data_IF_362797092406
#
_entry.id   IF_362797092406
#
_cell.length_a   1.000
_cell.length_b   1.000
_cell.length_c   1.000
_cell.angle_alpha   90.00
_cell.angle_beta   90.00
_cell.angle_gamma   90.00
#
_symmetry.space_group_name_H-M   'P 1'
#
loop_
_entity.id
_entity.type
_entity.pdbx_description
1 polymer ?
#
# COMPACT_ATOMS: atom_id res chain seq x y z
N UNK A 1 -13.57 8.18 10.78
CA UNK A 1 -13.65 9.27 9.79
C UNK A 1 -13.25 10.45 10.65
N UNK A 2 -12.06 11.48 10.38
CA UNK A 2 -11.51 12.74 11.22
C UNK A 2 -13.19 13.30 11.16
N UNK A 3 -13.77 13.54 10.57
CA UNK A 3 -15.38 14.08 10.67
C UNK A 3 -16.22 12.93 12.07
N UNK A 4 -16.78 14.07 13.27
CA UNK A 4 -17.82 13.20 13.41
C UNK A 4 -18.62 12.57 13.06
N UNK A 5 -19.76 11.65 13.61
CA UNK A 5 -21.07 11.16 13.09
C UNK A 5 -21.73 10.79 14.12
N UNK A 6 -23.26 10.81 13.82
CA UNK A 6 -23.84 10.20 15.30
C UNK A 6 -23.04 9.54 16.04
N UNK A 7 -22.85 8.18 15.18
CA UNK A 7 -21.80 7.05 15.61
C UNK A 7 -20.64 7.13 16.32
N UNK A 8 -19.89 8.43 15.83
CA UNK A 8 -19.25 8.74 17.30
C UNK A 8 -19.54 9.06 18.82
N UNK A 9 -20.93 9.29 19.09
CA UNK A 9 -21.43 9.16 20.52
C UNK A 9 -21.81 7.80 21.00
N UNK A 10 -22.10 6.85 20.13
CA UNK A 10 -21.71 5.21 20.71
C UNK A 10 -20.24 4.61 20.89
N UNK A 11 -19.17 5.39 20.34
CA UNK A 11 -17.95 5.01 20.28
C UNK A 11 -17.66 5.33 21.58
N UNK A 12 -17.66 7.07 22.32
CA UNK A 12 -17.75 7.20 23.17
C UNK A 12 -18.22 6.30 24.51
N UNK A 13 -19.33 5.53 24.10
CA UNK A 13 -19.55 4.87 25.42
C UNK A 13 -19.29 3.36 25.00
N UNK A 14 -18.41 3.13 24.36
CA UNK A 14 -18.14 2.01 23.60
C UNK A 14 -18.55 1.13 23.27
N UNK A 15 -19.79 1.56 22.29
CA UNK A 15 -20.63 0.36 21.61
C UNK A 15 -19.96 0.02 20.71
N UNK A 16 -19.77 -0.89 19.88
CA UNK A 16 -19.36 -1.81 19.04
C UNK A 16 -20.78 -1.47 17.74
N UNK A 17 -20.12 -1.46 16.46
CA UNK A 17 -21.02 -0.95 15.75
C UNK A 17 -20.31 -0.52 13.88
N UNK A 18 -21.39 -0.36 12.92
CA UNK A 18 -20.45 0.24 11.61
C UNK A 18 -21.23 1.22 11.25
N UNK A 19 -20.29 2.67 10.48
CA UNK A 19 -20.56 3.50 10.09
C UNK A 19 -20.23 3.18 8.33
N UNK A 20 -21.22 3.54 7.77
CA UNK A 20 -21.12 3.53 5.85
C UNK A 20 -21.02 4.98 5.43
N UNK A 21 -20.11 5.29 4.84
CA UNK A 21 -20.15 6.20 4.45
C UNK A 21 -19.49 5.91 2.68
N UNK A 22 -19.94 6.95 1.54
CA UNK A 22 -19.25 7.03 0.23
C UNK A 22 -17.77 8.07 0.76
N UNK A 23 -16.74 7.60 0.11
CA UNK A 23 -15.75 8.63 0.10
C UNK A 23 -15.29 9.36 -0.75
N UNK A 24 -15.28 8.85 -2.42
CA UNK A 24 -15.57 9.84 -3.31
C UNK A 24 -16.17 11.19 -3.35
N UNK A 25 -16.12 12.14 -4.57
CA UNK A 25 -17.02 12.92 -4.27
C UNK A 25 -16.34 13.81 -3.14
N UNK A 26 -15.72 13.86 -2.31
CA UNK A 26 -15.14 14.49 -1.38
C UNK A 26 -15.70 16.12 -1.62
N UNK A 27 -15.57 16.86 -2.55
CA UNK A 27 -15.58 18.06 -3.16
C UNK A 27 -17.30 18.04 -3.35
N UNK A 28 -17.98 17.68 -2.92
CA UNK A 28 -19.45 18.02 -2.87
C UNK A 28 -20.16 18.57 -1.96
N UNK A 29 -19.35 17.85 -1.07
CA UNK A 29 -20.06 17.69 0.35
C UNK A 29 -19.97 19.42 0.98
N UNK A 30 -21.27 19.72 1.75
CA UNK A 30 -21.52 20.95 1.64
C UNK A 30 -21.52 22.06 0.60
N UNK A 31 -21.92 21.58 -0.36
CA UNK A 31 -22.01 22.22 -1.47
C UNK A 31 -23.55 22.32 -1.99
N UNK A 32 -23.46 22.91 -3.14
CA UNK A 32 -24.70 23.02 -3.83
C UNK A 32 -24.50 21.40 -4.99
N UNK A 33 -23.76 21.42 -5.06
CA UNK A 33 -23.57 19.85 -5.51
C UNK A 33 -23.34 18.97 -5.04
N UNK A 34 -24.26 18.89 -3.64
CA UNK A 34 -24.80 18.10 -2.71
C UNK A 34 -26.46 17.62 -3.18
N UNK A 35 -26.47 17.56 -4.43
CA UNK A 35 -27.43 16.83 -4.77
C UNK A 35 -28.29 15.61 -5.29
N UNK A 36 -29.17 15.64 -6.01
CA UNK A 36 -29.77 14.25 -6.34
C UNK A 36 -29.34 13.65 -7.77
N UNK A 37 -28.96 14.88 -8.42
CA UNK A 37 -28.49 14.62 -9.90
C UNK A 37 -26.73 13.94 -9.59
N UNK A 38 -26.40 14.40 -8.76
CA UNK A 38 -24.69 13.64 -8.32
C UNK A 38 -24.38 12.54 -7.52
N UNK A 39 -26.01 11.68 -7.52
CA UNK A 39 -25.58 10.34 -6.85
C UNK A 39 -25.61 9.67 -7.86
N UNK A 40 -24.39 8.81 -7.31
CA UNK A 40 -24.29 7.28 -8.28
C UNK A 40 -25.25 6.30 -7.73
N UNK A 41 -26.56 5.46 -8.75
CA UNK A 41 -26.97 4.83 -8.69
C UNK A 41 -26.10 3.28 -8.09
N UNK A 42 -24.86 2.98 -8.67
CA UNK A 42 -24.12 1.88 -8.35
C UNK A 42 -23.37 2.19 -7.14
N UNK A 43 -23.25 2.87 -6.22
CA UNK A 43 -22.66 3.48 -5.08
C UNK A 43 -24.02 3.29 -4.47
N UNK A 44 -25.63 3.53 -4.36
CA UNK A 44 -27.04 3.10 -3.89
C UNK A 44 -26.96 1.77 -3.75
N UNK A 45 -26.75 0.83 -5.00
CA UNK A 45 -27.18 -0.47 -5.12
C UNK A 45 -25.54 -1.20 -4.17
N UNK A 46 -24.54 -0.55 -4.30
CA UNK A 46 -23.45 -1.34 -3.82
C UNK A 46 -23.73 -1.20 -2.30
N UNK A 47 -24.32 -0.17 -1.71
CA UNK A 47 -24.24 -0.01 -0.18
C UNK A 47 -25.82 -0.93 0.38
N UNK A 48 -26.66 -0.72 -0.34
CA UNK A 48 -27.74 -1.70 -0.28
C UNK A 48 -27.30 -3.14 -0.36
N UNK A 49 -26.68 -3.64 -1.21
CA UNK A 49 -25.70 -5.04 -0.59
C UNK A 49 -25.35 -5.31 0.56
N UNK A 50 -24.23 -4.37 0.95
CA UNK A 50 -23.46 -4.26 2.37
C UNK A 50 -24.35 -4.41 3.51
N UNK A 51 -25.61 -3.41 3.25
CA UNK A 51 -26.25 -2.66 4.52
C UNK A 51 -27.23 -3.98 4.88
N UNK A 52 -27.61 -4.18 3.69
CA UNK A 52 -28.99 -5.38 3.57
C UNK A 52 -28.95 -7.01 4.14
N UNK A 53 -27.87 -7.31 3.85
CA UNK A 53 -27.34 -8.47 4.33
C UNK A 53 -26.99 -8.63 5.62
N UNK A 54 -25.69 -7.51 6.21
CA UNK A 54 -25.73 -7.33 7.37
C UNK A 54 -26.63 -7.17 8.26
N UNK A 55 -28.03 -6.31 7.70
CA UNK A 55 -28.82 -6.15 8.72
C UNK A 55 -29.46 -7.21 9.13
N UNK A 56 -29.80 -7.74 7.78
CA UNK A 56 -30.77 -9.22 7.98
C UNK A 56 -30.12 -10.13 8.84
N UNK A 57 -28.78 -10.62 8.78
CA UNK A 57 -27.63 -11.60 9.46
C UNK A 57 -28.09 -11.64 10.95
N UNK A 58 -28.00 -9.80 11.12
CA UNK A 58 -28.32 -9.50 12.60
C UNK A 58 -29.51 -9.67 13.37
N UNK A 59 -30.67 -9.52 12.12
CA UNK A 59 -32.37 -9.36 12.47
C UNK A 59 -32.49 -11.05 12.58
N UNK A 60 -31.58 -11.60 11.92
CA UNK A 60 -32.47 -13.67 12.44
C UNK A 60 -31.33 -14.23 12.92
N UNK A 61 -30.31 -13.78 13.29
CA UNK A 61 -29.32 -14.37 13.99
C UNK A 61 -30.04 -14.34 15.47
N UNK A 62 -30.09 -15.98 15.98
CA UNK A 62 -30.73 -16.33 17.60
C UNK A 62 -29.41 -15.49 18.22
N UNK A 63 -30.39 -14.84 19.82
CA UNK A 63 -29.87 -14.35 20.58
C UNK A 63 -28.49 -15.10 21.37
N UNK A 64 -28.79 -16.29 21.55
CA UNK A 64 -27.75 -16.79 22.15
C UNK A 64 -26.76 -17.36 21.17
N UNK A 65 -26.76 -16.63 19.98
CA UNK A 65 -25.38 -16.60 19.10
C UNK A 65 -24.53 -15.02 18.92
N UNK A 66 -25.63 -14.03 19.07
CA UNK A 66 -25.02 -12.73 19.32
C UNK A 66 -24.41 -11.89 21.23
N UNK A 67 -24.08 -13.18 21.16
CA UNK A 67 -23.58 -12.91 22.68
C UNK A 67 -22.23 -12.21 23.20
N UNK A 68 -21.69 -11.84 21.92
CA UNK A 68 -20.14 -11.37 21.91
C UNK A 68 -20.11 -10.80 20.77
N UNK A 69 -19.88 -9.43 20.13
CA UNK A 69 -19.32 -9.14 19.17
C UNK A 69 -17.81 -8.63 19.16
N UNK A 70 -17.17 -8.92 20.69
CA UNK A 70 -15.59 -8.38 20.67
C UNK A 70 -15.51 -9.98 20.04
N UNK A 71 -14.34 -9.53 19.40
CA UNK A 71 -13.48 -10.83 18.27
C UNK A 71 -11.85 -11.05 19.29
N UNK A 72 -11.45 -12.02 20.00
CA UNK A 72 -10.37 -12.29 19.98
C UNK A 72 -8.96 -11.78 19.77
N UNK A 73 -9.25 -11.41 18.45
CA UNK A 73 -8.09 -11.39 17.30
C UNK A 73 -8.65 -10.01 16.17
N UNK A 74 -8.07 -9.31 15.95
CA UNK A 74 -8.15 -8.65 14.84
C UNK A 74 -8.17 -9.13 13.19
N UNK A 75 -8.63 -8.62 12.66
CA UNK A 75 -8.21 -9.42 11.08
C UNK A 75 -8.03 -8.37 9.94
N UNK A 76 -6.82 -8.88 8.79
CA UNK A 76 -6.55 -8.65 8.21
C UNK A 76 -7.20 -8.79 6.96
N UNK A 77 -7.53 -8.06 6.12
CA UNK A 77 -8.40 -7.95 5.02
C UNK A 77 -7.98 -7.25 3.87
N UNK A 78 -8.49 -7.59 2.68
CA UNK A 78 -8.14 -6.92 1.60
C UNK A 78 -8.90 -7.79 0.25
N UNK A 79 -9.29 -6.96 -1.32
CA UNK A 79 -9.78 -7.90 -1.92
C UNK A 79 -8.69 -8.11 -3.01
N UNK A 80 -9.06 -9.13 -3.73
CA UNK A 80 -7.97 -9.43 -5.17
C UNK A 80 -8.76 -8.94 -6.19
N UNK A 81 -10.39 -8.85 -6.35
CA UNK A 81 -11.03 -8.78 -7.26
C UNK A 81 -12.47 -8.74 -6.56
N UNK A 82 -13.30 -7.22 -7.18
CA UNK A 82 -14.80 -6.86 -6.38
C UNK A 82 -15.81 -8.10 -5.42
N UNK A 83 -15.55 -9.33 -6.09
CA UNK A 83 -16.41 -10.77 -5.32
C UNK A 83 -15.17 -11.22 -4.44
N UNK A 84 -13.42 -11.31 -4.76
CA UNK A 84 -12.98 -12.19 -3.71
C UNK A 84 -12.34 -11.48 -2.56
N UNK A 85 -12.83 -11.58 -0.84
CA UNK A 85 -12.07 -10.87 -0.04
C UNK A 85 -11.46 -11.98 0.75
N UNK A 86 -9.65 -11.36 0.81
CA UNK A 86 -9.02 -12.44 1.18
C UNK A 86 -9.17 -11.75 2.47
N UNK A 87 -8.70 -12.50 3.63
CA UNK A 87 -8.96 -12.70 4.85
C UNK A 87 -8.54 -13.61 6.36
N UNK A 88 -7.69 -12.86 6.72
CA UNK A 88 -7.05 -13.54 7.91
C UNK A 88 -6.85 -13.35 9.16
N UNK A 89 -6.53 -13.87 10.26
CA UNK A 89 -6.25 -12.81 11.76
C UNK A 89 -5.12 -12.44 11.53
N UNK A 90 -4.70 -11.33 12.28
CA UNK A 90 -3.58 -10.30 12.68
C UNK A 90 -2.57 -11.44 13.33
N UNK A 91 -2.70 -12.23 13.83
CA UNK A 91 -1.62 -13.97 14.21
C UNK A 91 -1.30 -14.23 13.34
N UNK A 92 -1.87 -14.36 12.35
CA UNK A 92 -1.35 -15.21 10.89
C UNK A 92 -0.62 -14.30 10.22
N UNK A 93 -1.08 -12.91 10.40
CA UNK A 93 -0.58 -11.79 9.60
C UNK A 93 1.02 -11.72 10.29
N UNK A 94 1.18 -11.51 11.65
CA UNK A 94 2.73 -11.31 12.32
C UNK A 94 3.07 -12.89 12.03
N UNK A 95 2.39 -14.29 12.22
CA UNK A 95 3.30 -15.30 11.92
C UNK A 95 4.21 -15.22 10.54
N UNK A 96 3.59 -14.94 9.13
CA UNK A 96 3.83 -14.41 8.20
C UNK A 96 5.02 -13.34 8.29
N UNK A 97 5.16 -12.54 8.76
CA UNK A 97 5.84 -11.49 8.95
C UNK A 97 7.31 -11.58 9.57
N UNK A 98 7.25 -12.64 10.47
CA UNK A 98 8.19 -13.38 10.73
C UNK A 98 8.37 -14.49 10.17
N UNK A 99 8.19 -15.19 9.73
CA UNK A 99 8.73 -16.19 8.69
C UNK A 99 9.35 -15.60 7.64
N UNK A 100 9.15 -14.12 7.09
CA UNK A 100 9.44 -13.70 5.65
C UNK A 100 11.11 -12.56 6.41
N UNK A 101 10.80 -12.07 7.35
CA UNK A 101 11.61 -11.61 8.02
C UNK A 101 12.80 -12.36 8.06
N UNK A 102 12.98 -13.56 8.75
CA UNK A 102 13.79 -14.44 9.02
C UNK A 102 14.33 -15.38 7.76
N UNK A 103 13.58 -15.49 6.74
CA UNK A 103 13.95 -16.18 5.34
C UNK A 103 15.05 -14.81 4.42
N UNK A 104 14.52 -13.88 4.80
CA UNK A 104 15.28 -12.53 4.21
C UNK A 104 16.56 -12.62 4.93
N UNK A 105 16.70 -12.45 6.19
CA UNK A 105 17.78 -12.59 7.00
C UNK A 105 18.71 -14.04 6.57
N UNK A 106 18.46 -15.52 6.35
CA UNK A 106 18.54 -16.34 6.22
C UNK A 106 19.49 -15.94 4.57
N UNK A 107 18.57 -15.42 3.47
CA UNK A 107 19.22 -15.21 2.15
C UNK A 107 20.24 -14.07 2.44
N UNK A 108 20.14 -12.92 2.98
CA UNK A 108 21.41 -12.44 3.26
C UNK A 108 22.75 -12.42 3.71
N UNK A 109 22.95 -13.64 4.79
CA UNK A 109 23.70 -14.54 4.89
C UNK A 109 24.46 -15.46 4.12
N UNK A 110 23.34 -16.30 3.44
CA UNK A 110 23.79 -16.94 2.51
C UNK A 110 24.39 -16.35 1.07
N UNK A 111 24.07 -15.45 1.22
CA UNK A 111 24.37 -14.45 -0.56
C UNK A 111 25.87 -13.83 -0.03
N UNK A 112 25.91 -13.36 1.28
CA UNK A 112 27.06 -12.84 1.50
C UNK A 112 28.37 -13.81 1.57
N UNK A 113 28.06 -15.17 1.98
CA UNK A 113 28.72 -16.80 2.45
C UNK A 113 29.13 -17.13 1.03
N UNK A 114 28.29 -16.66 0.23
CA UNK A 114 28.26 -16.68 -1.75
C UNK A 114 29.19 -16.21 -2.24
N UNK A 115 29.67 -14.69 -1.55
CA UNK A 115 30.73 -13.97 -2.21
C UNK A 115 29.28 -12.88 -3.81
N UNK A 116 28.42 -13.28 -3.56
CA UNK A 116 27.54 -12.67 -3.87
C UNK A 116 27.02 -11.68 -3.40
N UNK A 117 26.85 -11.15 -2.69
CA UNK A 117 26.46 -9.34 -1.91
C UNK A 117 27.78 -8.91 -1.11
N UNK A 118 27.99 -7.59 -1.18
CA UNK A 118 28.90 -7.22 -0.30
C UNK A 118 28.22 -6.40 0.54
N UNK A 119 28.14 -6.59 1.49
CA UNK A 119 27.41 -5.84 3.01
C UNK A 119 27.72 -4.11 2.76
N UNK A 120 28.52 -3.67 2.59
CA UNK A 120 28.80 -2.57 2.65
C UNK A 120 27.94 -1.53 1.20
N UNK A 121 27.86 -2.95 0.38
CA UNK A 121 27.19 -1.69 -0.51
C UNK A 121 25.43 -1.99 -0.77
N UNK A 122 25.00 -3.13 0.10
CA UNK A 122 23.91 -3.35 0.63
C UNK A 122 23.11 -2.14 1.38
N UNK A 123 23.75 -1.70 2.38
CA UNK A 123 23.83 -0.95 3.73
C UNK A 123 24.04 0.55 2.42
N UNK A 124 24.77 0.98 1.59
CA UNK A 124 24.90 2.04 0.67
C UNK A 124 23.47 2.46 -0.02
N UNK A 125 22.83 1.11 -0.44
CA UNK A 125 21.63 0.85 -1.64
C UNK A 125 20.45 1.41 -0.10
N UNK A 126 20.29 0.58 1.01
CA UNK A 126 19.43 0.84 1.90
C UNK A 126 18.99 2.42 1.93
N UNK A 127 20.38 3.15 2.32
CA UNK A 127 20.27 4.72 2.40
C UNK A 127 19.90 5.02 1.06
N UNK A 128 21.02 4.90 -0.26
CA UNK A 128 20.30 5.79 -1.30
C UNK A 128 18.62 5.40 -1.94
N UNK A 129 18.08 4.02 -1.76
CA UNK A 129 16.90 3.75 -1.81
C UNK A 129 15.99 4.54 -0.90
N UNK A 130 16.28 4.70 0.08
CA UNK A 130 15.21 5.81 1.03
C UNK A 130 15.82 7.09 1.00
N UNK A 131 16.42 7.57 0.93
CA UNK A 131 16.68 8.89 0.07
C UNK A 131 16.21 9.20 -0.79
N UNK A 132 15.87 8.37 -2.01
CA UNK A 132 15.62 8.90 -3.40
C UNK A 132 13.55 8.89 -2.67
N UNK A 133 12.98 7.23 -2.44
CA UNK A 133 11.67 7.58 -1.77
C UNK A 133 11.32 8.70 -1.40
N UNK A 134 11.92 9.37 -0.22
CA UNK A 134 11.87 10.15 0.97
C UNK A 134 12.14 11.78 -0.15
N UNK A 135 13.14 12.00 -0.50
CA UNK A 135 13.35 12.97 -1.58
C UNK A 135 12.43 13.13 -2.73
N UNK A 136 11.77 12.04 -3.63
CA UNK A 136 10.95 11.74 -4.30
C UNK A 136 9.28 12.48 -3.73
N UNK A 137 8.98 11.50 -2.47
CA UNK A 137 7.32 11.95 -1.93
C UNK A 137 7.47 13.31 -0.98
N UNK A 138 8.44 13.90 -0.62
CA UNK A 138 8.60 15.48 -0.50
C UNK A 138 8.79 16.30 -2.03
N UNK A 139 9.25 15.96 -2.76
CA UNK A 139 9.03 17.08 -4.11
C UNK A 139 8.11 16.96 -4.86
N UNK A 140 6.98 15.77 -4.46
CA UNK A 140 5.54 15.42 -4.96
C UNK A 140 4.64 16.54 -3.73
N UNK A 141 4.98 16.65 -2.84
CA UNK A 141 4.39 17.44 -1.77
C UNK A 141 4.24 18.82 -2.27
N UNK A 142 5.29 19.30 -2.46
CA UNK A 142 5.30 20.86 -2.94
C UNK A 142 4.25 20.84 -4.14
N UNK A 143 4.06 20.11 -5.08
CA UNK A 143 3.09 20.61 -6.00
C UNK A 143 1.60 21.11 -5.74
N UNK A 144 0.82 20.04 -4.33
CA UNK A 144 -0.12 20.69 -3.70
C UNK A 144 -0.12 21.70 -2.63
N UNK A 145 1.39 21.89 -2.35
CA UNK A 145 1.50 22.71 -1.56
C UNK A 145 1.45 24.16 -2.24
N UNK A 146 2.30 24.54 -3.65
CA UNK A 146 2.11 25.36 -4.43
C UNK A 146 0.56 25.78 -5.18
N UNK A 147 0.29 24.67 -5.29
CA UNK A 147 -1.04 24.65 -5.74
C UNK A 147 -2.32 25.36 -4.85
N UNK A 148 -2.29 24.82 -3.51
CA UNK A 148 -2.94 25.86 -2.21
C UNK A 148 -2.73 26.93 -2.67
N UNK A 149 -1.58 27.37 -2.12
CA UNK A 149 -1.14 29.15 -2.24
C UNK A 149 -1.38 29.67 -3.39
N UNK A 150 -1.44 29.60 -4.52
CA UNK A 150 -1.93 29.89 -5.78
C UNK A 150 -3.32 30.19 -5.97
N UNK A 151 -3.69 29.61 -5.23
CA UNK A 151 -5.73 28.71 -4.68
C UNK A 151 -5.92 30.08 -3.57
N UNK A 152 -5.07 30.32 -3.05
CA UNK A 152 -5.65 31.00 -1.81
C UNK A 152 -6.16 30.36 -0.34
N UNK A 153 -5.66 29.34 -0.78
CA UNK A 153 -5.87 28.04 0.55
C UNK A 153 -4.75 27.57 1.09
N UNK A 154 -5.50 26.90 2.35
CA UNK A 154 -4.24 26.66 3.38
C UNK A 154 -3.82 25.40 3.24
N UNK A 155 -2.63 25.43 2.86
CA UNK A 155 -2.18 23.52 2.72
C UNK A 155 -2.35 22.46 3.70
N UNK A 156 -3.05 21.60 3.15
CA UNK A 156 -2.75 20.93 4.29
C UNK A 156 -2.76 19.25 3.54
N UNK A 157 -2.14 18.03 4.71
CA UNK A 157 -1.67 17.07 3.59
C UNK A 157 -2.65 16.40 3.38
N UNK A 158 -3.79 16.40 4.08
CA UNK A 158 -5.09 15.10 4.27
C UNK A 158 -6.66 15.80 3.92
N UNK A 159 -6.20 16.62 3.39
CA UNK A 159 -7.47 17.80 3.32
C UNK A 159 -7.40 18.87 2.43
N UNK A 160 -7.43 18.52 1.02
CA UNK A 160 -7.21 19.75 -0.14
C UNK A 160 -7.91 19.50 -1.14
N UNK A 161 -9.57 20.35 -0.80
CA UNK A 161 -10.19 19.57 -1.80
C UNK A 161 -10.29 20.73 -2.81
N UNK A 162 -11.36 20.66 -4.12
CA UNK A 162 -11.71 21.54 -5.04
C UNK A 162 -10.64 21.97 -5.79
N UNK A 163 -9.46 21.62 -5.82
CA UNK A 163 -8.51 21.78 -6.71
C UNK A 163 -8.89 21.51 -8.30
N UNK A 164 -8.54 22.02 -8.87
CA UNK A 164 -9.10 21.82 -10.48
C UNK A 164 -8.00 20.91 -10.71
N UNK A 165 -8.66 20.22 -11.90
CA UNK A 165 -7.67 18.70 -12.64
C UNK A 165 -6.85 17.86 -11.08
N UNK A 166 -7.30 17.90 -9.87
CA UNK A 166 -6.92 17.47 -8.88
C UNK A 166 -6.09 15.53 -9.32
N UNK A 167 -7.06 14.87 -9.61
CA UNK A 167 -7.24 13.83 -10.44
C UNK A 167 -5.92 13.72 -11.11
N UNK A 168 -5.81 14.22 -11.84
CA UNK A 168 -4.82 14.53 -12.83
C UNK A 168 -3.54 14.43 -12.40
N UNK A 169 -3.48 15.44 -11.66
CA UNK A 169 -2.14 15.76 -11.10
C UNK A 169 -1.72 14.81 -10.44
N UNK A 170 -2.68 14.05 -9.70
CA UNK A 170 -2.07 13.18 -8.41
C UNK A 170 -1.46 12.15 -9.52
N UNK A 171 -2.20 11.23 -10.64
CA UNK A 171 -1.66 10.63 -11.41
C UNK A 171 -0.62 10.79 -11.90
N UNK A 172 -0.09 12.22 -12.26
CA UNK A 172 0.98 12.47 -13.21
C UNK A 172 2.20 12.52 -12.15
N UNK A 173 1.76 13.03 -10.99
CA UNK A 173 2.71 12.99 -9.84
C UNK A 173 3.17 11.67 -9.88
N UNK A 174 2.56 10.81 -9.52
CA UNK A 174 3.04 9.12 -9.26
C UNK A 174 3.51 8.39 -10.30
N UNK A 175 3.39 9.10 -11.47
CA UNK A 175 3.59 8.25 -12.87
C UNK A 175 5.10 8.41 -12.98
N UNK A 176 5.44 9.96 -12.88
CA UNK A 176 6.91 10.89 -12.60
C UNK A 176 7.60 10.70 -11.50
N UNK A 177 7.03 10.06 -10.78
CA UNK A 177 7.58 9.88 -9.58
C UNK A 177 8.07 8.10 -9.67
N UNK A 178 7.28 7.72 -10.41
CA UNK A 178 7.90 6.00 -10.91
C UNK A 178 8.82 6.59 -12.01
N UNK A 179 8.80 6.91 -12.54
CA UNK A 179 9.93 7.12 -13.80
C UNK A 179 11.07 7.25 -13.48
N UNK A 180 11.38 8.72 -12.75
CA UNK A 180 12.62 9.47 -12.14
C UNK A 180 12.79 8.28 -11.04
N UNK A 181 12.36 7.37 -10.63
CA UNK A 181 13.02 6.21 -9.38
C UNK A 181 13.73 5.24 -9.78
N UNK A 182 12.89 4.54 -11.42
CA UNK A 182 13.33 4.10 -11.82
C UNK A 182 14.68 4.17 -12.62
N UNK A 183 14.32 5.77 -12.98
CA UNK A 183 15.95 6.20 -13.59
C UNK A 183 16.91 6.22 -13.03
N UNK A 184 16.83 6.59 -11.68
CA UNK A 184 17.55 7.00 -10.59
C UNK A 184 18.01 5.42 -9.93
N UNK A 185 17.59 4.46 -9.46
CA UNK A 185 17.93 3.06 -9.20
C UNK A 185 18.20 2.57 -10.42
N UNK A 186 18.30 2.37 -11.76
CA UNK A 186 18.58 2.13 -13.21
C UNK A 186 20.35 2.35 -12.80
N UNK A 187 20.85 3.68 -12.26
CA UNK A 187 21.67 4.31 -12.45
C UNK A 187 23.33 3.53 -11.71
N UNK A 188 22.05 3.18 -10.19
CA UNK A 188 22.80 2.35 -9.20
C UNK A 188 23.40 0.67 -9.52
N UNK A 189 22.55 0.27 -10.49
CA UNK A 189 23.05 -1.33 -11.26
C UNK A 189 24.09 -0.66 -11.90
N UNK A 190 25.31 -1.09 -11.62
CA UNK A 190 26.87 -1.55 -12.19
C UNK A 190 27.03 -2.77 -12.46
N UNK A 191 28.23 -3.15 -13.49
CA UNK A 191 28.25 -4.03 -14.26
C UNK A 191 28.33 -5.42 -13.36
N UNK A 192 28.52 -5.23 -12.06
CA UNK A 192 28.89 -6.70 -11.34
C UNK A 192 28.14 -7.07 -10.41
N UNK A 193 26.65 -8.15 -10.64
CA UNK A 193 25.98 -8.43 -9.93
C UNK A 193 25.02 -7.57 -8.95
N UNK A 194 25.20 -6.22 -8.84
CA UNK A 194 24.26 -5.05 -8.49
C UNK A 194 22.83 -5.05 -7.92
N UNK A 195 22.80 -6.04 -8.63
CA UNK A 195 20.85 -6.55 -8.57
C UNK A 195 20.24 -7.00 -7.56
N UNK A 196 21.40 -7.86 -6.75
CA UNK A 196 20.99 -8.73 -5.87
C UNK A 196 21.06 -7.63 -4.83
N UNK A 197 22.21 -7.03 -4.42
CA UNK A 197 22.10 -5.80 -3.35
C UNK A 197 20.98 -4.87 -3.45
N UNK A 198 20.79 -4.34 -4.31
CA UNK A 198 19.15 -3.67 -4.58
C UNK A 198 17.39 -4.43 -4.37
N UNK A 199 17.61 -5.31 -4.70
CA UNK A 199 16.46 -6.13 -4.17
C UNK A 199 16.45 -6.57 -2.81
N UNK A 200 17.98 -7.00 -1.98
CA UNK A 200 18.00 -7.32 -0.50
C UNK A 200 17.60 -5.67 0.09
N UNK A 201 17.92 -4.93 -0.39
CA UNK A 201 17.43 -3.11 -0.03
C UNK A 201 16.26 -3.44 0.33
N UNK A 202 15.34 -3.18 -1.28
CA UNK A 202 14.36 -2.97 -1.64
C UNK A 202 13.74 -3.96 -0.24
N UNK A 203 13.89 -4.77 -0.48
CA UNK A 203 12.96 -6.04 0.78
C UNK A 203 13.24 -5.62 2.00
N UNK A 204 14.43 -5.31 2.32
CA UNK A 204 14.68 -4.94 3.48
C UNK A 204 13.89 -3.72 4.05
N UNK A 205 13.46 -2.58 3.53
CA UNK A 205 12.89 -1.49 3.49
C UNK A 205 11.34 -1.68 3.76
N UNK A 206 10.99 -2.36 2.78
CA UNK A 206 9.54 -3.14 3.12
C UNK A 206 9.54 -3.63 4.51
N UNK A 207 10.14 -4.79 4.43
CA UNK A 207 9.51 -5.33 5.99
C UNK A 207 10.09 -4.00 7.10
N UNK A 208 10.77 -3.46 7.39
CA UNK A 208 10.87 -2.76 7.82
C UNK A 208 9.58 -1.34 8.12
N UNK A 209 8.87 -1.34 7.16
CA UNK A 209 7.29 -0.48 6.59
C UNK A 209 6.77 -1.50 7.82
N UNK A 210 6.74 -2.86 7.27
CA UNK A 210 5.47 -3.80 7.36
C UNK A 210 5.92 -4.38 9.20
N UNK A 211 6.90 -4.15 9.52
CA UNK A 211 6.95 -4.17 10.89
C UNK A 211 6.35 -2.69 11.87
N UNK A 212 6.93 -1.61 11.23
CA UNK A 212 6.28 -0.63 11.65
C UNK A 212 4.46 -0.41 11.71
N UNK A 213 3.92 -1.03 10.28
CA UNK A 213 2.92 -1.05 9.93
C UNK A 213 1.74 -1.96 10.85
N UNK A 214 2.77 -3.22 11.54
CA UNK A 214 2.53 -4.30 11.87
C UNK A 214 1.51 -3.96 13.73
N UNK A 215 2.68 -2.73 14.59
CA UNK A 215 2.37 -1.92 15.53
C UNK A 215 1.58 -1.17 15.49
N UNK A 216 1.27 -0.22 14.52
CA UNK A 216 0.51 1.00 14.38
C UNK A 216 -0.59 0.86 13.47
N UNK A 217 -0.87 -0.14 12.40
CA UNK A 217 -1.57 -0.15 11.66
C UNK A 217 -1.65 -1.64 11.13
N UNK A 218 -2.15 -2.56 11.97
CA UNK A 218 -1.91 -4.03 11.44
C UNK A 218 -2.52 -4.14 10.02
N UNK A 219 -3.51 -4.07 10.00
CA UNK A 219 -4.71 -4.29 9.00
C UNK A 219 -3.97 -3.65 7.67
N UNK A 220 -3.31 -2.97 7.73
CA UNK A 220 -1.82 -2.50 6.49
C UNK A 220 -0.53 -3.04 5.99
N UNK A 221 -0.40 -4.24 6.99
CA UNK A 221 0.92 -4.51 6.58
C UNK A 221 1.56 -5.73 5.45
N UNK A 222 0.09 -6.32 5.49
CA UNK A 222 -0.31 -7.13 4.21
C UNK A 222 0.87 -6.28 3.17
N UNK A 223 0.50 -5.32 3.03
CA UNK A 223 0.89 -4.47 1.44
C UNK A 223 2.41 -4.74 1.63
N UNK A 224 2.74 -4.55 2.50
CA UNK A 224 4.91 -4.24 2.27
C UNK A 224 5.01 -6.16 2.74
N UNK A 225 4.62 -6.98 3.08
CA UNK A 225 4.61 -8.22 3.20
C UNK A 225 4.23 -9.32 2.36
N UNK A 226 3.65 -8.96 1.44
CA UNK A 226 3.08 -10.27 0.30
C UNK A 226 4.26 -9.79 -1.03
N UNK A 227 4.67 -8.23 -1.73
CA UNK A 227 5.58 -7.95 -2.37
C UNK A 227 6.59 -8.61 -1.77
N UNK A 228 6.96 -8.48 -0.36
CA UNK A 228 8.43 -8.74 0.11
C UNK A 228 8.70 -10.48 0.19
N UNK A 229 7.57 -10.86 0.12
CA UNK A 229 7.56 -12.74 0.18
C UNK A 229 7.73 -13.82 -1.26
N UNK A 230 7.08 -12.55 -1.96
CA UNK A 230 7.49 -13.00 -3.41
C UNK A 230 8.89 -12.71 -4.34
N UNK A 231 9.26 -11.18 -3.69
CA UNK A 231 10.78 -11.12 -3.58
C UNK A 231 11.90 -12.20 -3.52
N UNK A 232 11.77 -12.46 -1.96
CA UNK A 232 12.35 -13.20 -1.31
C UNK A 232 12.00 -14.60 -2.16
N UNK A 233 11.46 -15.49 -2.65
CA UNK A 233 11.13 -16.62 -3.66
C UNK A 233 12.11 -16.68 -5.21
N UNK A 234 12.28 -15.18 -5.26
CA UNK A 234 12.97 -14.56 -6.50
C UNK A 234 14.35 -14.82 -6.05
N UNK A 235 15.22 -14.19 -4.79
CA UNK A 235 16.08 -14.35 -4.56
C UNK A 235 16.53 -15.54 -4.18
N UNK A 236 15.79 -16.47 -4.09
CA UNK A 236 15.96 -18.01 -3.53
C UNK A 236 16.38 -18.80 -4.71
N UNK A 237 15.70 -18.60 -5.65
CA UNK A 237 15.51 -18.98 -7.07
C UNK A 237 16.74 -18.52 -7.72
N UNK A 238 17.24 -17.25 -7.30
CA UNK A 238 18.58 -16.57 -8.36
C UNK A 238 19.66 -17.32 -7.59
N UNK A 239 19.56 -17.40 -6.49
CA UNK A 239 20.83 -18.34 -5.36
C UNK A 239 20.88 -19.48 -5.95
N UNK A 240 19.78 -20.75 -5.96
CA UNK A 240 19.98 -21.73 -5.90
C UNK A 240 19.77 -22.79 -7.20
N UNK A 241 18.95 -21.76 -8.35
CA UNK A 241 18.41 -22.04 -9.51
C UNK A 241 19.10 -21.38 -10.52
N UNK A 242 18.60 -22.00 -11.78
CA UNK A 242 19.40 -21.13 -13.09
C UNK A 242 18.12 -21.09 -13.91
N UNK A 243 17.25 -21.20 -13.70
CA UNK A 243 15.79 -21.37 -14.50
C UNK A 243 15.00 -19.70 -14.44
N UNK A 244 15.48 -19.58 -15.76
CA UNK A 244 14.54 -18.50 -15.47
C UNK A 244 13.14 -18.68 -15.86
N UNK A 245 12.50 -19.84 -16.43
CA UNK A 245 10.73 -19.44 -16.28
C UNK A 245 10.56 -19.59 -14.93
N UNK A 246 11.22 -20.03 -13.81
CA UNK A 246 10.69 -20.38 -12.43
C UNK A 246 11.08 -18.90 -11.82
N UNK A 247 11.94 -18.21 -12.57
CA UNK A 247 12.13 -16.77 -12.05
C UNK A 247 11.08 -15.80 -12.46
N UNK A 248 10.55 -16.18 -13.91
CA UNK A 248 9.26 -15.30 -14.52
C UNK A 248 8.02 -15.46 -13.74
N UNK A 249 7.78 -16.85 -13.53
CA UNK A 249 6.49 -17.30 -12.77
C UNK A 249 6.40 -16.93 -11.42
N UNK A 250 7.92 -16.82 -11.19
CA UNK A 250 7.23 -15.78 -9.34
C UNK A 250 7.20 -14.29 -9.93
N UNK A 251 8.11 -13.42 -10.51
CA UNK A 251 7.98 -12.19 -10.48
C UNK A 251 6.65 -11.53 -11.29
N UNK A 252 5.88 -12.69 -12.56
CA UNK A 252 4.85 -11.75 -12.99
C UNK A 252 3.49 -11.74 -12.11
N UNK A 253 3.44 -13.00 -11.36
CA UNK A 253 2.42 -13.01 -9.93
C UNK A 253 2.89 -11.75 -8.63
N UNK A 254 4.09 -11.55 -8.38
CA UNK A 254 4.77 -10.64 -7.39
C UNK A 254 4.07 -9.15 -8.25
N UNK A 255 4.13 -8.66 -9.61
CA UNK A 255 4.25 -7.64 -10.08
C UNK A 255 2.20 -7.37 -10.59
N UNK A 256 1.80 -8.45 -10.80
CA UNK A 256 0.08 -8.66 -10.71
C UNK A 256 -0.02 -8.08 -8.79
N UNK A 257 0.22 -9.22 -7.87
CA UNK A 257 0.00 -8.30 -6.84
C UNK A 257 0.11 -7.13 -5.90
N UNK A 258 1.38 -6.63 -6.69
CA UNK A 258 1.66 -4.94 -6.05
C UNK A 258 0.48 -4.27 -7.45
N UNK A 259 0.30 -4.24 -8.48
CA UNK A 259 -1.02 -3.39 -8.89
C UNK A 259 -2.49 -3.63 -7.92
N UNK A 260 -2.70 -4.82 -8.00
CA UNK A 260 -4.07 -5.91 -7.43
C UNK A 260 -3.74 -4.61 -6.23
N UNK A 261 -2.48 -4.53 -4.63
CA UNK A 261 -2.62 -4.11 -3.75
C UNK A 261 -2.53 -2.80 -3.64
N UNK A 262 -2.04 -2.16 -4.59
CA UNK A 262 -1.66 -0.50 -4.08
C UNK A 262 -2.13 0.13 -5.02
N UNK A 263 -2.94 -0.12 -6.23
CA UNK A 263 -4.28 0.81 -7.04
C UNK A 263 -5.56 1.07 -6.42
N UNK A 264 -5.98 0.06 -5.69
CA UNK A 264 -6.87 0.23 -4.81
C UNK A 264 -6.63 1.32 -3.59
N UNK A 265 -5.66 1.34 -2.69
CA UNK A 265 -5.13 2.33 -1.58
C UNK A 265 -4.83 3.52 -2.34
N UNK A 266 -4.27 3.62 -3.43
CA UNK A 266 -3.80 4.83 -4.08
C UNK A 266 -5.04 5.91 -4.76
N UNK A 267 -5.63 4.73 -5.18
CA UNK A 267 -7.32 5.30 -5.07
C UNK A 267 -8.13 6.05 -4.37
N UNK A 268 -8.41 5.67 -2.91
CA UNK A 268 -8.87 5.24 -1.79
C UNK A 268 -8.37 6.67 -1.19
N UNK A 269 -7.40 7.12 -0.77
CA UNK A 269 -6.44 7.64 -0.21
C UNK A 269 -6.51 9.60 -1.49
N UNK A 270 -6.66 8.90 -2.36
CA UNK A 270 -6.92 10.38 -3.77
C UNK A 270 -8.77 10.64 -3.37
N UNK A 271 -9.48 9.67 -2.82
CA UNK A 271 -11.14 10.07 -2.60
C UNK A 271 -10.91 10.22 -0.93
N UNK A 272 -10.62 9.79 -0.06
CA UNK A 272 -10.41 10.29 1.38
C UNK A 272 -9.26 11.24 1.63
N UNK A 273 -8.36 11.46 0.96
CA UNK A 273 -7.26 12.39 2.01
C UNK A 273 -6.87 13.62 0.83
N UNK A 274 -7.39 13.53 -0.57
CA UNK A 274 -7.23 14.51 -1.60
C UNK A 274 -6.35 14.74 -2.50
N UNK A 275 -5.67 15.90 -3.07
CA UNK A 275 -4.02 15.59 -3.81
C UNK A 275 -3.74 16.43 -2.91
N UNK A 276 -3.96 16.84 -1.68
CA UNK A 276 -2.93 17.10 -0.06
C UNK A 276 -1.94 15.78 0.09
N UNK A 277 -2.96 14.55 -0.35
CA UNK A 277 -2.09 13.25 -0.33
C UNK A 277 -1.10 12.50 -1.27
N UNK A 278 -0.73 13.35 -2.28
CA UNK A 278 -0.13 12.73 -3.20
C UNK A 278 1.39 12.69 -2.45
N UNK A 279 2.01 13.03 -2.01
CA UNK A 279 3.30 12.64 -1.55
C UNK A 279 2.99 11.26 -0.53
N UNK A 280 1.98 11.12 0.32
CA UNK A 280 2.11 10.02 0.61
C UNK A 280 2.30 8.94 0.21
N UNK A 281 1.31 9.37 -1.36
CA UNK A 281 0.64 7.94 -2.02
C UNK A 281 2.33 8.01 -3.19
N UNK A 282 2.96 8.68 -3.40
CA UNK A 282 3.99 8.81 -3.58
C UNK A 282 5.22 7.47 -3.27
N UNK A 283 5.42 7.81 -1.51
CA UNK A 283 6.01 7.83 -0.53
C UNK A 283 5.65 6.10 -1.15
N UNK A 284 4.43 5.25 -0.60
CA UNK A 284 3.61 4.26 -0.31
C UNK A 284 4.00 3.28 -1.73
N UNK A 285 3.41 4.07 -3.04
CA UNK A 285 3.79 3.10 -4.47
C UNK A 285 5.30 2.84 -4.33
N UNK A 286 6.37 4.19 -3.67
CA UNK A 286 7.68 3.37 -4.44
C UNK A 286 8.35 2.75 -3.42
N UNK A 287 7.77 2.32 -2.25
CA UNK A 287 7.94 1.40 -1.58
C UNK A 287 7.87 0.40 -1.95
N UNK A 288 6.38 -0.44 -2.77
CA UNK A 288 6.02 -1.47 -3.53
C UNK A 288 7.34 -1.35 -4.94
N UNK A 289 7.34 -0.47 -5.03
CA UNK A 289 8.75 -0.27 -6.86
C UNK A 289 9.67 -0.24 -6.07
N UNK A 290 10.26 -0.62 -5.05
CA UNK A 290 11.73 -0.24 -4.81
C UNK A 290 11.51 -1.74 -4.91
N UNK A 291 11.03 -2.82 -4.42
CA UNK A 291 10.93 -4.31 -4.69
C UNK A 291 10.91 -4.67 -5.71
N UNK A 292 10.05 -4.42 -6.93
CA UNK A 292 9.88 -5.05 -7.83
C UNK A 292 10.89 -4.73 -9.30
N UNK A 293 11.22 -3.30 -9.17
CA UNK A 293 11.84 -2.58 -10.41
C UNK A 293 13.01 -3.42 -10.49
N UNK A 294 13.98 -3.24 -9.18
CA UNK A 294 14.91 -4.35 -9.44
C UNK A 294 15.20 -5.52 -9.69
N UNK A 295 14.18 -6.47 -9.21
CA UNK A 295 13.82 -7.46 -9.85
C UNK A 295 14.14 -7.54 -11.30
N UNK A 296 12.95 -7.09 -11.64
CA UNK A 296 12.29 -6.46 -13.63
C UNK A 296 14.02 -6.56 -13.94
N UNK A 297 14.59 -5.10 -13.45
CA UNK A 297 16.14 -4.90 -14.29
C UNK A 297 16.80 -5.85 -14.15
N UNK A 298 16.47 -6.77 -12.88
CA UNK A 298 17.99 -8.06 -13.17
C UNK A 298 17.45 -8.82 -14.57
N UNK A 299 16.35 -9.01 -14.24
CA UNK A 299 15.95 -9.63 -15.81
C UNK A 299 16.11 -9.58 -17.05
N UNK A 300 15.30 -8.48 -17.41
CA UNK A 300 15.76 -7.95 -18.62
C UNK A 300 16.95 -7.52 -19.18
N UNK A 301 18.06 -7.11 -18.01
CA UNK A 301 19.89 -6.83 -18.48
C UNK A 301 20.33 -7.36 -17.44
N UNK A 302 20.37 -8.82 -17.92
CA UNK A 302 21.82 -9.56 -16.95
C UNK A 302 22.94 -9.31 -16.81
#
# INVERSE_FOLDING_TARGET
>A
MPNGSDFSVFLKHKFNGLNFAVVDSLDYYHTEQDSYENIDLNSMQHYGEQIFNIARSFAFTSKDKLSNFESATNEVFFNISPSIVVRYSEDTANVLLVIVVFSLIALIILAHKKGKLKFGRFLLNIIATSFTIIFLAMLSTLVPYILAKINGMKFNLIYLPNIPNAKLIYLTAILGAILVFSFAISKFKGKDNRGLELIFSGITLNLIMAMLASIYLAGAAYIFVIPAAFSILFCFIQLFGKNDILKLAVIVPSILMIFVLYIPILYLLNCGLTIGSVGISVLLNLFGWSIIFPCILHIIIP
#
